data_IF_880636177647
#
_entry.id   IF_880636177647
#
_cell.length_a   1.000
_cell.length_b   1.000
_cell.length_c   1.000
_cell.angle_alpha   90.00
_cell.angle_beta   90.00
_cell.angle_gamma   90.00
#
_symmetry.space_group_name_H-M   'P 1'
#
loop_
_entity.id
_entity.type
_entity.pdbx_description
1 polymer ?
#
# COMPACT_ATOMS: atom_id res chain seq x y z
N UNK A 1 8.76 -0.53 -0.22
CA UNK A 1 8.18 1.45 0.40
C UNK A 1 7.14 2.29 0.08
N UNK A 2 6.08 2.31 0.19
CA UNK A 2 5.30 3.31 -0.65
C UNK A 2 4.79 4.53 0.48
N UNK A 3 5.05 5.87 0.36
CA UNK A 3 4.27 7.14 1.48
C UNK A 3 5.01 6.34 2.98
N UNK A 4 5.91 5.85 3.12
CA UNK A 4 6.25 5.19 4.72
C UNK A 4 5.28 3.84 5.23
N UNK A 5 4.67 3.38 4.65
CA UNK A 5 3.94 2.27 4.51
C UNK A 5 4.88 1.08 3.90
N UNK A 6 4.51 -0.10 4.20
CA UNK A 6 4.99 -1.52 3.82
C UNK A 6 4.12 -1.92 2.86
N UNK A 7 3.81 -3.22 1.81
CA UNK A 7 3.21 -3.44 0.95
C UNK A 7 4.04 -5.24 0.68
N UNK A 8 3.04 -5.90 0.78
CA UNK A 8 3.21 -7.41 0.38
C UNK A 8 1.85 -7.36 -1.11
N UNK A 9 2.58 -8.33 -1.61
CA UNK A 9 2.12 -8.71 -2.39
C UNK A 9 1.31 -10.25 -2.09
N UNK A 10 0.25 -10.42 -2.90
CA UNK A 10 0.50 -12.25 -2.81
C UNK A 10 -0.55 -12.78 -3.84
N UNK A 11 -0.71 -12.89 -5.13
CA UNK A 11 -1.00 -12.75 -6.30
C UNK A 11 -1.28 -11.18 -6.77
N UNK A 12 -3.07 -11.76 -6.64
CA UNK A 12 -3.73 -10.01 -6.77
C UNK A 12 -4.43 -9.49 -5.64
N UNK A 13 -3.83 -9.64 -4.57
CA UNK A 13 -3.81 -9.10 -3.08
C UNK A 13 -2.92 -7.96 -2.85
N UNK A 14 -3.24 -6.91 -2.15
CA UNK A 14 -1.95 -6.32 -1.21
C UNK A 14 -2.37 -6.10 0.08
N UNK A 15 -1.25 -6.72 0.82
CA UNK A 15 -1.39 -6.29 1.88
C UNK A 15 -0.45 -5.13 2.26
N UNK A 16 -1.33 -3.91 3.35
CA UNK A 16 -0.76 -2.60 3.15
C UNK A 16 -0.36 -2.83 5.15
N UNK A 17 1.11 -2.52 5.50
CA UNK A 17 1.21 -2.63 6.77
C UNK A 17 1.70 -0.93 7.00
N UNK A 18 2.18 -0.80 8.96
CA UNK A 18 2.57 0.39 9.55
C UNK A 18 4.03 -0.44 9.12
N UNK A 19 5.08 0.65 9.79
CA UNK A 19 6.02 0.50 10.03
C UNK A 19 6.41 -0.35 11.16
N UNK A 20 4.98 -0.24 12.13
CA UNK A 20 5.56 -1.63 13.21
C UNK A 20 4.93 -2.57 12.61
N UNK A 21 4.81 -3.09 11.50
CA UNK A 21 4.07 -4.29 10.98
C UNK A 21 2.22 -4.60 11.76
N UNK A 22 1.37 -3.78 11.73
CA UNK A 22 0.62 -3.69 11.81
C UNK A 22 -0.41 -3.45 10.69
N UNK A 23 -1.30 -4.76 10.29
CA UNK A 23 -1.65 -4.48 8.58
C UNK A 23 -3.60 -3.42 8.83
N UNK A 24 -3.38 -2.26 8.09
CA UNK A 24 -4.22 -1.20 7.74
C UNK A 24 -5.12 -1.48 6.36
N UNK A 25 -4.29 -2.23 5.52
CA UNK A 25 -5.16 -2.06 4.62
C UNK A 25 -4.99 -3.66 3.83
N UNK A 26 -6.02 -4.09 2.47
CA UNK A 26 -6.23 -4.86 1.99
C UNK A 26 -6.92 -4.74 0.56
N UNK A 27 -6.21 -4.94 -0.26
CA UNK A 27 -6.56 -4.72 -1.67
C UNK A 27 -6.94 -5.54 -2.58
N UNK A 28 -7.88 -5.56 -3.68
CA UNK A 28 -7.67 -6.33 -4.48
C UNK A 28 -7.57 -5.45 -6.01
N UNK A 29 -6.59 -5.72 -6.76
CA UNK A 29 -6.83 -4.81 -7.68
C UNK A 29 -6.78 -5.75 -9.35
N UNK A 30 -7.38 -6.46 -9.22
CA UNK A 30 -7.58 -7.58 -10.18
C UNK A 30 -6.87 -8.34 -10.99
N UNK A 31 -6.66 -8.60 -11.96
CA UNK A 31 -6.07 -9.16 -13.19
C UNK A 31 -4.26 -9.51 -12.89
N UNK A 32 -3.88 -10.05 -12.35
CA UNK A 32 -2.43 -10.14 -12.32
C UNK A 32 -1.48 -9.97 -13.79
N UNK A 33 -0.17 -9.51 -13.10
CA UNK A 33 0.55 -8.90 -14.57
C UNK A 33 0.52 -7.16 -14.62
N UNK A 34 -0.64 -6.53 -14.09
CA UNK A 34 -0.85 -5.00 -14.29
C UNK A 34 0.13 -4.09 -13.57
N UNK A 35 0.86 -4.63 -13.40
CA UNK A 35 1.86 -3.79 -11.76
C UNK A 35 2.44 -2.61 -11.91
N UNK A 36 2.47 -1.78 -13.06
CA UNK A 36 2.39 -0.75 -13.44
C UNK A 36 0.95 0.10 -12.96
N UNK A 37 -0.32 -0.19 -13.72
CA UNK A 37 -1.35 0.17 -13.60
C UNK A 37 -2.07 0.01 -11.43
N UNK A 38 -1.08 -0.72 -10.78
CA UNK A 38 -1.14 -1.37 -9.67
C UNK A 38 -0.75 -0.51 -8.72
N UNK A 39 0.17 -0.08 -8.74
CA UNK A 39 1.32 0.94 -8.10
C UNK A 39 0.48 2.51 -8.38
N UNK A 40 0.09 2.78 -9.50
CA UNK A 40 -0.45 3.89 -9.71
C UNK A 40 -1.63 4.37 -8.88
N UNK A 41 -2.16 2.78 -8.38
CA UNK A 41 -3.48 2.98 -7.68
C UNK A 41 -3.23 3.00 -6.04
N UNK A 42 -2.07 2.26 -5.54
CA UNK A 42 -1.43 2.08 -4.45
C UNK A 42 -1.09 3.09 -4.18
N UNK A 43 -0.52 4.24 -4.56
CA UNK A 43 -0.25 5.95 -4.59
C UNK A 43 -0.59 6.48 -3.61
N UNK A 44 -1.96 6.64 -4.51
CA UNK A 44 -3.09 8.18 -3.40
C UNK A 44 -3.66 7.14 -2.44
N UNK A 45 -3.73 6.05 -2.42
CA UNK A 45 -4.37 4.93 -1.09
C UNK A 45 -3.26 5.04 -0.23
N UNK A 46 -2.15 5.00 -0.06
CA UNK A 46 -1.05 4.42 0.48
C UNK A 46 -0.73 5.99 1.13
N UNK A 47 -1.18 7.01 0.63
CA UNK A 47 -0.53 8.83 0.79
C UNK A 47 -2.20 8.77 2.09
N UNK A 48 -3.47 8.18 1.76
CA UNK A 48 -4.37 8.23 2.37
C UNK A 48 -4.54 7.85 3.86
N UNK A 49 -4.03 6.44 3.92
CA UNK A 49 -3.68 5.64 5.19
C UNK A 49 -2.73 6.53 5.42
N UNK A 50 -1.41 6.45 5.04
CA UNK A 50 0.08 7.22 6.03
C UNK A 50 -0.84 8.13 6.90
N UNK A 51 -1.71 8.83 6.24
CA UNK A 51 -1.98 10.72 6.61
C UNK A 51 -3.04 10.04 8.22
N UNK A 52 -4.05 8.83 7.62
CA UNK A 52 -5.06 8.62 8.85
C UNK A 52 -4.01 7.92 10.17
N UNK A 53 -2.97 7.08 9.67
CA UNK A 53 -2.63 6.53 10.77
C UNK A 53 -0.88 7.22 11.29
N UNK A 54 -0.97 8.83 10.76
CA UNK A 54 0.25 9.74 11.55
C UNK A 54 1.63 8.89 10.72
N UNK A 55 1.62 8.37 9.90
CA UNK A 55 3.34 7.60 9.40
C UNK A 55 3.75 8.87 8.37
N UNK A 56 4.79 9.49 8.97
CA UNK A 56 4.97 10.56 8.01
C UNK A 56 5.53 9.57 6.50
N UNK A 57 5.68 10.07 5.38
CA UNK A 57 6.37 9.59 4.41
C UNK A 57 8.39 9.94 5.01
N UNK A 58 8.88 9.45 5.31
CA UNK A 58 10.16 9.97 4.94
C UNK A 58 10.30 10.26 3.49
N UNK A 59 10.85 11.87 2.94
CA UNK A 59 10.80 12.09 1.86
C UNK A 59 12.05 11.03 1.23
#
# INVERSE_FOLDING_TARGET
>A
MLNGLYIGQKGQYYAIFTPQGIQIGLLFLGQDGQYAKDVAALGPITKALAKRWGVNPKD
#
